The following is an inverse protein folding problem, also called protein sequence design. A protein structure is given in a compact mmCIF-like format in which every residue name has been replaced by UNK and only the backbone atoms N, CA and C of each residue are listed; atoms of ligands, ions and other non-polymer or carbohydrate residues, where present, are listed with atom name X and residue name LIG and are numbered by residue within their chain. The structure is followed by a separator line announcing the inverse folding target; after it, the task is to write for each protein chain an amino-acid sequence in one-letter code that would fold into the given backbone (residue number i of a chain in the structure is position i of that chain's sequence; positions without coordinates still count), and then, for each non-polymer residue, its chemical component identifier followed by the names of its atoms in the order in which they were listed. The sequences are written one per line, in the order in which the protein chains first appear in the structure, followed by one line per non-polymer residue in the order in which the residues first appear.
data_IF_922722893979
#
_entry.id   IF_922722893979
#
_cell.length_a   1.000
_cell.length_b   1.000
_cell.length_c   1.000
_cell.angle_alpha   90.00
_cell.angle_beta   90.00
_cell.angle_gamma   90.00
#
_symmetry.space_group_name_H-M   'P 1'
#
loop_
_entity.id
_entity.type
_entity.pdbx_description
1 polymer ?
#
# COMPACT_ATOMS: atom_id res chain seq x y z
N UNK A 1 -38.71 26.04 8.59
CA UNK A 1 -37.59 27.09 8.39
C UNK A 1 -36.16 25.88 7.47
N UNK A 2 -35.69 26.06 6.26
CA UNK A 2 -34.95 25.81 5.45
C UNK A 2 -33.59 25.87 6.05
N UNK A 3 -32.94 25.48 6.44
CA UNK A 3 -31.29 25.47 6.96
C UNK A 3 -30.39 26.07 5.83
N UNK A 4 -29.90 27.09 5.28
CA UNK A 4 -28.99 27.20 3.84
C UNK A 4 -27.86 26.39 3.96
N UNK A 5 -27.30 25.63 3.60
CA UNK A 5 -26.30 24.98 3.25
C UNK A 5 -25.09 26.40 2.32
N UNK A 6 -24.56 27.47 3.36
CA UNK A 6 -23.40 28.13 2.72
C UNK A 6 -22.55 27.31 1.57
N UNK A 7 -22.84 27.08 0.44
CA UNK A 7 -22.09 26.80 -0.49
C UNK A 7 -20.44 27.21 -0.11
N UNK A 8 -19.26 26.89 0.03
CA UNK A 8 -18.23 27.91 0.47
C UNK A 8 -17.72 28.27 -1.14
N UNK A 9 -17.17 29.64 -1.16
CA UNK A 9 -17.25 30.08 -2.07
C UNK A 9 -15.56 29.70 -3.31
N UNK A 10 -15.99 29.07 -4.25
CA UNK A 10 -14.80 28.33 -5.01
C UNK A 10 -13.72 29.60 -4.80
N UNK A 11 -12.49 29.22 -4.80
CA UNK A 11 -11.18 29.98 -4.50
C UNK A 11 -10.60 29.18 -4.94
N UNK A 12 -9.69 29.65 -6.31
CA UNK A 12 -8.42 29.53 -7.26
C UNK A 12 -7.34 29.70 -7.12
N UNK A 13 -6.36 29.36 -6.50
CA UNK A 13 -4.80 30.43 -6.52
C UNK A 13 -4.12 30.09 -7.35
N UNK A 14 -3.40 30.68 -8.33
CA UNK A 14 -2.31 30.34 -9.00
C UNK A 14 -0.95 30.49 -9.07
N UNK A 15 -0.35 29.91 -8.57
CA UNK A 15 1.36 30.43 -8.48
C UNK A 15 1.87 29.63 -10.02
N UNK A 16 2.48 30.37 -10.49
CA UNK A 16 2.99 30.43 -12.12
C UNK A 16 3.77 31.37 -12.40
N UNK A 17 4.85 31.81 -13.03
CA UNK A 17 5.90 32.79 -13.34
C UNK A 17 5.78 33.27 -14.67
N UNK A 18 5.03 32.23 -15.59
CA UNK A 18 4.47 32.85 -17.10
C UNK A 18 2.93 33.22 -16.90
N UNK A 19 3.03 34.59 -16.79
CA UNK A 19 1.57 35.55 -16.88
C UNK A 19 0.85 35.34 -18.08
N UNK A 20 1.29 34.55 -19.07
CA UNK A 20 0.31 34.15 -20.17
C UNK A 20 -0.21 32.93 -19.20
N UNK A 21 0.25 31.80 -18.92
CA UNK A 21 -0.39 30.40 -18.39
C UNK A 21 -1.41 31.10 -17.17
N UNK A 22 -0.46 31.80 -16.20
CA UNK A 22 -1.73 32.27 -15.15
C UNK A 22 -2.63 32.66 -15.67
N UNK A 23 -2.90 33.85 -16.95
CA UNK A 23 -3.91 34.40 -17.24
C UNK A 23 -5.09 33.39 -18.02
N UNK A 24 -4.56 32.20 -18.56
CA UNK A 24 -5.33 31.32 -19.44
C UNK A 24 -5.95 30.36 -18.24
N UNK A 25 -5.64 30.35 -17.31
CA UNK A 25 -6.41 29.51 -16.12
C UNK A 25 -7.01 30.46 -15.71
N UNK A 26 -6.40 31.33 -15.41
CA UNK A 26 -7.61 32.43 -14.44
C UNK A 26 -9.09 32.83 -15.04
N UNK A 27 -8.63 33.09 -16.94
CA UNK A 27 -9.45 32.93 -17.45
C UNK A 27 -10.88 32.28 -17.68
N UNK A 28 -10.47 30.76 -17.80
CA UNK A 28 -11.06 29.44 -17.34
C UNK A 28 -12.05 29.32 -16.56
N UNK A 29 -11.28 29.39 -15.18
CA UNK A 29 -11.64 29.30 -13.80
C UNK A 29 -12.78 29.96 -13.51
N UNK A 30 -12.50 31.41 -13.76
CA UNK A 30 -14.00 32.58 -13.71
C UNK A 30 -14.88 32.40 -14.56
N UNK A 31 -14.83 31.37 -15.77
CA UNK A 31 -16.33 31.14 -16.03
C UNK A 31 -16.98 29.69 -15.56
N UNK A 32 -16.30 29.22 -14.75
CA UNK A 32 -16.55 27.85 -13.70
C UNK A 32 -17.28 28.29 -12.82
N UNK A 33 -16.91 29.96 -11.99
CA UNK A 33 -16.83 30.82 -11.27
C UNK A 33 -16.39 30.77 -10.06
N UNK A 34 -15.05 30.37 -10.34
CA UNK A 34 -14.07 30.91 -9.26
C UNK A 34 -13.97 32.23 -9.23
N UNK A 35 -13.30 32.69 -7.32
CA UNK A 35 -12.46 33.52 -7.43
C UNK A 35 -11.24 33.37 -7.92
N UNK A 36 -10.03 33.65 -8.52
CA UNK A 36 -8.69 33.82 -9.05
C UNK A 36 -7.99 34.30 -8.25
N UNK A 37 -6.78 34.13 -7.95
CA UNK A 37 -6.03 34.84 -7.40
C UNK A 37 -4.72 34.31 -8.30
N UNK A 38 -3.77 35.51 -8.95
CA UNK A 38 -2.58 34.80 -9.65
C UNK A 38 -1.13 35.57 -8.62
N UNK A 39 0.13 34.76 -8.81
CA UNK A 39 0.70 34.95 -8.17
C UNK A 39 2.05 34.64 -9.14
N UNK A 40 3.32 35.25 -9.25
CA UNK A 40 4.58 35.29 -10.02
C UNK A 40 5.71 34.77 -8.89
N UNK A 41 5.16 34.19 -7.94
CA UNK A 41 6.40 34.23 -6.50
C UNK A 41 5.52 33.34 -5.11
N UNK A 42 6.34 32.89 -4.52
CA UNK A 42 6.04 32.06 -3.71
C UNK A 42 5.25 32.95 -2.26
N UNK A 43 5.96 33.85 -1.95
CA UNK A 43 5.72 34.83 -0.52
C UNK A 43 4.53 35.00 -0.61
N UNK A 44 4.05 36.11 -1.60
CA UNK A 44 2.34 36.14 -1.71
C UNK A 44 1.14 35.37 -1.68
N UNK A 45 2.02 34.35 -2.30
CA UNK A 45 1.27 33.08 -2.43
C UNK A 45 1.04 32.32 -1.73
N UNK A 46 1.70 32.08 -0.37
CA UNK A 46 1.56 31.57 0.66
C UNK A 46 0.88 32.07 1.71
N UNK A 47 0.94 33.53 1.70
CA UNK A 47 0.00 34.65 2.87
C UNK A 47 -1.29 34.06 2.36
N UNK A 48 -1.60 34.13 0.93
CA UNK A 48 -2.90 34.39 0.47
C UNK A 48 -3.79 32.88 0.66
N UNK A 49 -2.79 31.76 0.65
CA UNK A 49 -3.40 30.39 1.16
C UNK A 49 -3.52 30.61 2.61
N UNK A 50 -3.28 31.28 3.58
CA UNK A 50 -3.63 31.28 4.92
C UNK A 50 -4.27 32.13 4.87
N UNK A 51 -4.75 32.82 3.98
CA UNK A 51 -6.03 34.12 4.25
C UNK A 51 -6.93 34.00 3.73
N UNK A 52 -7.47 33.15 2.64
CA UNK A 52 -8.30 32.89 1.72
C UNK A 52 -8.73 31.63 1.94
N UNK A 53 -8.12 30.31 2.12
CA UNK A 53 -8.68 29.45 2.49
C UNK A 53 -8.84 28.82 0.73
N UNK A 54 -8.25 28.38 0.11
CA UNK A 54 -8.30 28.18 -1.27
C UNK A 54 -9.31 26.85 -1.09
N UNK A 55 -10.23 26.79 -2.15
CA UNK A 55 -10.70 25.43 -2.58
C UNK A 55 -9.77 24.87 -3.28
N UNK A 56 -8.71 25.53 -4.68
CA UNK A 56 -8.31 25.21 -5.15
C UNK A 56 -6.81 25.55 -5.17
N UNK A 57 -5.33 24.91 -6.27
CA UNK A 57 -3.98 25.59 -6.46
C UNK A 57 -3.80 25.12 -7.45
N UNK A 58 -3.41 25.46 -8.34
CA UNK A 58 -2.53 25.54 -9.59
C UNK A 58 -1.29 26.06 -9.67
N UNK A 59 -0.64 25.13 -9.30
CA UNK A 59 1.04 25.64 -9.18
C UNK A 59 1.76 24.55 -9.99
N UNK A 60 2.57 25.67 -10.75
CA UNK A 60 4.06 25.22 -11.99
C UNK A 60 4.81 24.53 -10.66
N UNK A 61 5.35 23.58 -11.42
CA UNK A 61 6.52 22.88 -10.90
C UNK A 61 7.82 23.50 -11.30
N UNK A 62 7.96 24.47 -12.22
CA UNK A 62 9.35 24.80 -12.63
C UNK A 62 9.12 26.43 -12.57
N UNK A 63 9.86 27.47 -11.26
CA UNK A 63 9.57 28.55 -11.12
C UNK A 63 10.95 28.97 -10.95
N UNK A 64 11.71 30.27 -11.27
CA UNK A 64 12.82 30.48 -11.11
C UNK A 64 13.72 31.04 -9.96
N UNK A 65 12.84 30.86 -8.61
CA UNK A 65 13.09 31.49 -7.23
C UNK A 65 12.76 30.29 -6.10
N UNK A 66 11.71 29.67 -6.78
CA UNK A 66 11.40 28.27 -5.83
C UNK A 66 10.51 27.51 -6.49
N UNK A 67 11.47 25.97 -6.61
CA UNK A 67 10.69 25.22 -7.30
C UNK A 67 9.37 24.45 -6.74
N UNK A 68 8.19 23.81 -7.84
CA UNK A 68 7.25 23.57 -7.11
C UNK A 68 7.08 22.47 -6.26
N UNK A 69 8.05 21.60 -5.73
CA UNK A 69 8.83 20.77 -4.98
C UNK A 69 8.75 21.10 -3.66
N UNK A 70 9.48 22.42 -3.46
CA UNK A 70 9.57 23.05 -2.27
C UNK A 70 8.05 24.01 -2.11
N UNK A 71 7.49 24.49 -2.82
CA UNK A 71 6.17 24.68 -2.78
C UNK A 71 5.10 23.61 -1.87
N UNK A 72 4.88 22.30 -2.61
CA UNK A 72 4.18 21.04 -2.00
C UNK A 72 4.62 21.09 -0.88
N UNK A 73 6.21 20.76 -0.10
CA UNK A 73 6.46 20.85 0.94
C UNK A 73 5.92 21.66 2.27
N UNK A 74 6.41 23.21 1.51
CA UNK A 74 5.66 23.91 2.94
C UNK A 74 3.79 24.24 2.65
N UNK A 75 3.02 23.75 1.89
CA UNK A 75 1.77 23.67 1.73
C UNK A 75 1.88 22.31 2.95
N UNK A 76 2.16 21.35 2.83
CA UNK A 76 2.18 20.48 3.40
C UNK A 76 2.61 20.63 5.04
N UNK A 77 3.48 21.12 5.21
CA UNK A 77 3.60 21.58 6.80
C UNK A 77 2.50 22.83 6.95
N UNK A 78 1.72 23.08 5.97
CA UNK A 78 0.66 24.41 6.67
C UNK A 78 -0.18 23.70 6.68
N UNK A 79 -0.85 22.41 6.21
CA UNK A 79 -1.62 21.02 6.27
C UNK A 79 -3.03 21.99 5.48
N UNK A 80 -2.66 22.35 3.84
CA UNK A 80 -3.31 22.71 3.02
C UNK A 80 -4.19 21.99 2.63
N UNK A 81 -5.97 22.28 2.76
CA UNK A 81 -6.71 21.21 1.99
C UNK A 81 -7.24 21.78 0.75
N UNK A 82 -6.51 22.98 0.31
CA UNK A 82 -7.08 22.70 -0.71
C UNK A 82 -7.16 21.48 -2.32
N UNK A 83 -7.53 21.17 -3.13
CA UNK A 83 -6.92 20.44 -4.30
C UNK A 83 -6.26 20.76 -5.12
N UNK A 84 -4.78 20.28 -5.11
CA UNK A 84 -3.94 20.87 -6.15
C UNK A 84 -3.94 20.20 -7.76
N UNK A 85 -3.17 20.96 -8.31
CA UNK A 85 -3.23 20.90 -9.84
C UNK A 85 -1.85 21.35 -9.91
N UNK A 86 -1.08 20.24 -10.51
CA UNK A 86 0.14 20.35 -11.07
C UNK A 86 0.42 20.83 -12.41
N UNK A 87 0.93 21.72 -12.63
CA UNK A 87 1.01 22.35 -14.11
C UNK A 87 2.80 22.40 -14.21
N UNK A 88 3.63 21.76 -15.63
CA UNK A 88 4.68 21.93 -15.82
C UNK A 88 5.14 21.55 -17.33
N UNK A 89 5.71 21.99 -17.98
CA UNK A 89 6.44 22.07 -19.22
C UNK A 89 7.37 20.82 -19.54
N UNK A 90 7.65 20.43 -18.42
CA UNK A 90 8.48 19.17 -18.24
C UNK A 90 7.44 17.70 -18.80
N UNK A 91 8.59 16.69 -19.10
CA UNK A 91 8.20 15.13 -19.61
C UNK A 91 7.13 14.75 -18.16
N UNK A 92 6.00 13.89 -18.54
CA UNK A 92 5.26 13.01 -17.80
C UNK A 92 5.56 12.66 -16.52
N UNK A 93 6.97 11.96 -16.67
CA UNK A 93 7.63 11.29 -15.37
C UNK A 93 7.88 12.09 -14.42
N UNK A 94 8.39 13.74 -14.21
CA UNK A 94 8.53 14.37 -13.64
C UNK A 94 7.50 14.73 -12.88
N UNK A 95 6.49 15.30 -13.19
CA UNK A 95 5.12 15.16 -13.33
C UNK A 95 4.15 14.05 -12.38
N UNK A 96 4.65 12.58 -12.84
CA UNK A 96 4.17 11.74 -11.75
C UNK A 96 5.21 11.43 -9.92
N UNK A 97 5.86 11.65 -10.50
CA UNK A 97 6.80 11.60 -9.23
C UNK A 97 6.66 12.77 -8.55
N UNK A 98 6.61 14.03 -8.88
CA UNK A 98 5.59 15.06 -8.06
C UNK A 98 4.54 14.89 -7.20
N UNK A 99 3.64 14.39 -8.01
CA UNK A 99 2.21 13.94 -7.65
C UNK A 99 2.23 12.50 -6.88
N UNK A 100 3.10 12.16 -6.94
CA UNK A 100 3.28 11.06 -5.66
C UNK A 100 4.26 11.89 -4.39
N UNK A 101 5.42 12.37 -4.75
CA UNK A 101 5.55 12.78 -3.51
C UNK A 101 4.84 14.01 -2.52
N UNK A 102 4.11 14.25 -3.19
CA UNK A 102 2.43 15.12 -2.97
C UNK A 102 1.59 14.44 -2.14
N UNK A 103 1.05 13.14 -2.41
CA UNK A 103 0.31 12.54 -2.47
C UNK A 103 0.82 12.12 -0.52
N UNK A 104 1.81 11.48 -0.79
CA UNK A 104 2.65 10.90 0.57
C UNK A 104 3.09 11.84 1.62
N UNK A 105 2.58 12.73 0.96
CA UNK A 105 2.77 14.42 2.39
C UNK A 105 1.25 14.43 2.71
N UNK A 106 0.14 13.88 2.09
CA UNK A 106 -0.84 14.12 2.65
C UNK A 106 -1.55 15.04 2.20
N UNK A 107 -1.09 15.30 0.74
CA UNK A 107 -1.84 16.94 0.02
C UNK A 107 -3.01 15.98 -1.24
N UNK A 108 -4.00 16.97 -1.20
CA UNK A 108 -4.76 16.59 -1.94
C UNK A 108 -4.67 17.08 -3.52
N UNK A 109 -4.23 16.20 -4.20
CA UNK A 109 -3.71 16.45 -6.27
C UNK A 109 -5.13 15.70 -6.78
N UNK A 110 -5.64 16.93 -7.61
CA UNK A 110 -6.38 16.63 -8.41
C UNK A 110 -5.82 15.69 -9.44
N UNK A 111 -4.83 16.32 -9.87
CA UNK A 111 -4.66 15.97 -11.11
C UNK A 111 -3.33 16.75 -11.47
N UNK A 112 -2.61 16.29 -13.02
CA UNK A 112 -1.54 17.00 -13.27
C UNK A 112 -2.07 17.64 -14.51
N UNK A 113 -1.67 18.58 -14.89
CA UNK A 113 -2.08 19.59 -16.42
C UNK A 113 -0.52 20.01 -17.27
N UNK A 114 0.00 18.97 -18.19
CA UNK A 114 0.89 19.23 -19.00
C UNK A 114 1.09 20.26 -20.07
N UNK A 115 2.08 21.43 -19.82
CA UNK A 115 1.76 22.73 -20.63
C UNK A 115 2.68 22.29 -22.32
N UNK A 116 1.62 22.70 -23.75
CA UNK A 116 0.74 23.22 -23.78
C UNK A 116 -0.64 21.90 -23.49
N UNK A 117 -1.72 22.55 -22.41
CA UNK A 117 -3.19 21.90 -21.70
C UNK A 117 -3.97 22.11 -23.25
N UNK A 118 -5.24 21.46 -23.04
CA UNK A 118 -6.35 21.59 -23.47
C UNK A 118 -7.33 22.25 -22.62
N UNK A 119 -7.88 23.01 -22.77
CA UNK A 119 -9.07 23.54 -21.95
C UNK A 119 -10.08 22.97 -21.27
N UNK A 120 -10.43 21.56 -22.06
CA UNK A 120 -11.45 20.67 -21.66
C UNK A 120 -10.38 20.03 -20.35
N UNK A 121 -9.08 19.49 -20.44
CA UNK A 121 -8.70 18.81 -19.32
C UNK A 121 -8.53 20.06 -18.01
N UNK A 122 -8.14 21.22 -18.00
CA UNK A 122 -8.48 21.99 -17.15
C UNK A 122 -9.83 21.98 -16.57
N UNK A 123 -10.91 22.18 -17.35
CA UNK A 123 -12.45 22.36 -16.86
C UNK A 123 -12.57 21.27 -16.06
N UNK A 124 -11.98 19.33 -16.51
CA UNK A 124 -12.25 18.58 -15.55
C UNK A 124 -11.43 18.28 -14.74
N UNK A 125 -10.38 19.04 -14.35
CA UNK A 125 -10.04 19.00 -13.15
C UNK A 125 -10.60 20.15 -11.89
N UNK A 126 -10.60 21.58 -12.61
CA UNK A 126 -11.65 21.99 -11.70
C UNK A 126 -12.96 21.75 -11.28
N UNK A 127 -13.62 20.67 -12.12
CA UNK A 127 -14.82 19.83 -11.66
C UNK A 127 -14.45 18.94 -10.62
N UNK A 128 -13.38 18.53 -9.92
CA UNK A 128 -13.41 17.75 -9.25
C UNK A 128 -13.45 18.88 -7.95
N UNK A 129 -14.32 17.64 -6.73
CA UNK A 129 -14.39 18.57 -5.75
C UNK A 129 -13.43 18.39 -4.86
N UNK A 130 -12.55 18.98 -4.38
CA UNK A 130 -11.30 18.70 -3.13
C UNK A 130 -12.08 17.69 -2.07
N UNK A 131 -11.31 16.56 -1.77
CA UNK A 131 -11.43 15.56 -0.61
C UNK A 131 -12.32 16.24 0.71
N UNK A 132 -12.21 17.75 1.02
CA UNK A 132 -12.64 18.15 1.92
C UNK A 132 -13.96 18.53 1.84
N UNK A 133 -14.95 18.63 0.76
CA UNK A 133 -15.89 19.72 0.76
C UNK A 133 -16.66 17.94 -0.27
N UNK A 134 -16.31 17.10 -0.33
CA UNK A 134 -17.45 15.90 -0.60
C UNK A 134 -17.44 15.00 1.13
N UNK A 135 -18.84 15.24 1.52
CA UNK A 135 -19.17 14.40 2.24
C UNK A 135 -19.32 12.99 1.18
N UNK A 136 -17.97 12.40 1.80
CA UNK A 136 -17.74 11.13 1.13
C UNK A 136 -18.88 10.53 0.13
N UNK A 137 -18.70 10.61 -1.20
CA UNK A 137 -18.99 9.38 -1.83
C UNK A 137 -18.14 8.12 -1.59
N UNK A 138 -18.67 7.05 -1.66
CA UNK A 138 -18.46 6.04 -0.75
C UNK A 138 -17.18 5.41 -1.22
N UNK A 139 -15.98 6.09 -0.74
CA UNK A 139 -14.90 5.33 -0.16
C UNK A 139 -15.88 4.09 0.85
N UNK A 140 -15.14 3.08 0.59
CA UNK A 140 -16.00 1.96 1.95
C UNK A 140 -16.02 2.02 2.80
N UNK A 141 -17.01 2.77 3.00
CA UNK A 141 -18.08 2.79 4.44
C UNK A 141 -16.78 3.43 5.56
N UNK A 142 -16.18 4.09 6.05
CA UNK A 142 -15.53 4.50 6.75
C UNK A 142 -17.02 5.32 7.89
N UNK A 143 -17.30 3.93 8.58
CA UNK A 143 -18.35 4.23 9.44
C UNK A 143 -17.43 5.04 10.54
N UNK A 144 -18.86 6.20 10.72
CA UNK A 144 -18.81 6.68 11.80
C UNK A 144 -18.74 5.84 13.54
N UNK A 145 -17.36 5.41 13.63
CA UNK A 145 -16.97 4.36 14.59
C UNK A 145 -15.91 3.64 13.50
N UNK A 146 -14.95 4.43 13.11
CA UNK A 146 -14.02 3.75 13.25
C UNK A 146 -14.04 2.59 14.41
N UNK A 147 -12.94 1.55 14.31
CA UNK A 147 -12.70 0.50 15.30
C UNK A 147 -11.31 1.37 15.91
N UNK A 148 -12.49 1.68 17.76
CA UNK A 148 -10.89 1.92 18.34
C UNK A 148 -9.73 0.84 19.12
N UNK A 149 -8.97 1.47 19.40
CA UNK A 149 -7.96 0.62 19.88
C UNK A 149 -8.73 -0.52 20.79
N UNK A 150 -9.98 0.27 22.05
CA UNK A 150 -10.11 -0.65 23.09
C UNK A 150 -10.95 -1.53 22.51
N UNK A 151 -11.56 -0.97 21.45
CA UNK A 151 -12.96 -2.36 20.91
C UNK A 151 -11.30 -3.75 19.83
N UNK A 152 -10.22 -3.31 19.26
CA UNK A 152 -9.75 -4.19 18.72
C UNK A 152 -8.79 -5.36 19.99
N UNK A 153 -8.48 -3.98 21.34
CA UNK A 153 -8.07 -5.45 22.47
C UNK A 153 -9.04 -6.07 22.61
N UNK A 154 -10.51 -5.61 22.75
CA UNK A 154 -11.27 -6.51 23.39
C UNK A 154 -11.94 -8.17 22.48
N UNK A 155 -11.72 -7.07 21.04
CA UNK A 155 -11.86 -8.32 19.97
C UNK A 155 -10.61 -9.52 19.80
N UNK A 156 -9.20 -9.01 20.43
CA UNK A 156 -8.17 -10.09 20.23
C UNK A 156 -8.25 -10.31 21.24
N UNK A 157 -8.80 -10.19 22.20
CA UNK A 157 -9.63 -11.04 24.10
C UNK A 157 -10.39 -11.81 23.30
N UNK A 158 -11.16 -11.83 22.78
CA UNK A 158 -12.36 -12.46 22.68
C UNK A 158 -12.47 -13.76 21.43
N UNK A 159 -11.04 -13.42 20.83
CA UNK A 159 -11.01 -14.24 19.65
C UNK A 159 -12.27 -13.81 18.34
N UNK A 160 -12.32 -12.45 18.26
CA UNK A 160 -13.56 -12.33 17.16
C UNK A 160 -12.22 -12.25 15.81
N UNK A 161 -11.04 -11.86 16.22
CA UNK A 161 -9.92 -12.08 15.36
C UNK A 161 -9.66 -13.37 15.18
N UNK A 162 -9.86 -13.26 13.32
CA UNK A 162 -9.68 -15.33 12.92
C UNK A 162 -8.38 -14.87 11.20
N UNK A 163 -8.56 -15.84 10.97
CA UNK A 163 -7.59 -15.24 9.82
C UNK A 163 -8.53 -16.01 8.50
N UNK A 164 -7.69 -15.51 7.35
CA UNK A 164 -8.02 -16.51 5.83
C UNK A 164 -7.32 -16.86 5.21
N UNK A 165 -7.07 -17.71 4.60
CA UNK A 165 -5.97 -18.14 3.92
C UNK A 165 -5.94 -17.74 2.33
N UNK A 166 -4.93 -17.83 1.44
CA UNK A 166 -4.87 -17.50 -0.25
C UNK A 166 -3.61 -18.23 -0.68
N UNK A 167 -4.31 -19.11 -1.46
CA UNK A 167 -3.19 -20.44 -2.26
C UNK A 167 -2.34 -19.30 -2.95
N UNK A 168 -1.16 -20.13 -2.61
CA UNK A 168 0.39 -19.32 -3.84
C UNK A 168 0.53 -20.67 -4.51
N UNK A 169 0.19 -20.50 -5.73
CA UNK A 169 0.46 -21.39 -7.37
C UNK A 169 2.28 -21.07 -7.49
N UNK A 170 2.48 -22.52 -7.91
CA UNK A 170 3.83 -23.17 -8.64
C UNK A 170 3.30 -22.45 -10.07
N UNK A 171 3.95 -21.73 -10.84
CA UNK A 171 3.60 -21.03 -12.37
C UNK A 171 4.05 -21.97 -12.97
N UNK A 172 4.87 -23.15 -13.00
CA UNK A 172 5.57 -24.19 -13.70
C UNK A 172 4.54 -25.47 -13.31
N UNK A 173 4.52 -25.98 -12.20
CA UNK A 173 3.71 -27.57 -11.84
C UNK A 173 2.10 -26.96 -12.13
N UNK A 174 1.91 -25.91 -11.58
CA UNK A 174 0.54 -25.68 -11.03
C UNK A 174 -0.20 -26.29 -10.48
N UNK A 175 0.84 -26.53 -9.36
CA UNK A 175 0.74 -27.06 -7.98
C UNK A 175 0.61 -25.87 -7.09
N UNK A 176 -0.46 -26.16 -5.91
CA UNK A 176 -0.84 -25.35 -4.92
C UNK A 176 0.51 -26.15 -3.87
N UNK A 177 1.57 -24.98 -3.54
CA UNK A 177 2.94 -25.12 -3.23
C UNK A 177 2.98 -24.54 -1.60
N UNK A 178 1.86 -23.63 -1.20
CA UNK A 178 1.70 -22.97 -0.38
C UNK A 178 -0.17 -21.97 0.11
N UNK A 179 0.47 -21.37 1.45
CA UNK A 179 -1.10 -20.14 1.80
C UNK A 179 -0.63 -18.98 1.89
N UNK A 180 -0.83 -17.90 1.95
CA UNK A 180 -0.74 -16.89 2.31
C UNK A 180 -1.69 -16.97 4.09
N UNK A 181 -1.56 -16.48 4.79
CA UNK A 181 -2.36 -16.08 5.88
C UNK A 181 -2.73 -14.67 6.12
N UNK A 182 -3.98 -14.72 6.50
CA UNK A 182 -4.57 -12.72 6.19
C UNK A 182 -5.17 -13.05 7.24
N UNK A 183 -4.93 -11.98 8.03
CA UNK A 183 -5.82 -11.80 9.46
C UNK A 183 -7.13 -11.54 9.06
N UNK A 184 -7.84 -11.56 9.81
CA UNK A 184 -9.78 -11.15 9.52
C UNK A 184 -10.51 -10.56 10.60
N UNK A 185 -10.80 -9.24 11.00
CA UNK A 185 -11.66 -8.91 11.97
C UNK A 185 -12.97 -9.49 11.41
N UNK A 186 -13.94 -10.03 12.53
CA UNK A 186 -15.22 -9.58 12.23
C UNK A 186 -16.16 -9.31 13.32
N UNK A 187 -16.39 -7.96 13.30
CA UNK A 187 -16.63 -7.08 13.99
C UNK A 187 -18.55 -7.25 14.35
N UNK A 188 -19.02 -7.62 14.85
CA UNK A 188 -20.50 -7.69 15.02
C UNK A 188 -21.32 -7.23 14.90
N UNK A 189 -20.95 -5.36 14.59
CA UNK A 189 -21.59 -4.57 13.70
C UNK A 189 -21.05 -3.82 12.63
N UNK A 190 -19.84 -3.75 12.20
CA UNK A 190 -19.21 -3.33 11.30
C UNK A 190 -19.07 -4.57 9.93
N UNK A 191 -19.19 -5.72 10.22
CA UNK A 191 -18.96 -7.30 9.32
C UNK A 191 -17.62 -7.35 9.45
N UNK A 192 -16.91 -7.43 8.00
CA UNK A 192 -15.69 -7.98 8.44
C UNK A 192 -14.60 -6.41 7.68
N UNK A 193 -14.23 -6.20 8.98
CA UNK A 193 -12.85 -4.83 9.04
C UNK A 193 -11.61 -5.13 8.36
N UNK A 194 -10.82 -4.40 7.44
CA UNK A 194 -10.08 -5.02 6.62
C UNK A 194 -8.44 -4.75 7.81
N UNK A 195 -7.42 -5.66 7.29
CA UNK A 195 -6.40 -5.86 7.79
C UNK A 195 -5.20 -4.43 7.63
N UNK A 196 -5.84 -3.59 7.13
CA UNK A 196 -5.60 -2.32 6.39
C UNK A 196 -5.89 -1.03 7.64
N UNK A 197 -7.18 -1.45 7.90
CA UNK A 197 -7.67 -0.60 8.54
C UNK A 197 -7.55 -1.02 10.52
N UNK A 198 -7.46 -2.16 10.93
CA UNK A 198 -7.24 -2.56 11.92
C UNK A 198 -5.73 -2.88 12.54
N UNK A 199 -4.44 -3.08 11.71
CA UNK A 199 -3.11 -3.33 11.79
C UNK A 199 -2.61 -2.08 12.03
N UNK A 200 -2.90 -0.69 11.58
CA UNK A 200 -2.28 0.16 12.07
C UNK A 200 -2.74 0.74 13.88
N UNK A 201 -3.44 0.03 14.34
CA UNK A 201 -4.06 0.18 15.54
C UNK A 201 -3.31 -0.24 16.37
N UNK A 202 -3.16 -1.54 16.16
CA UNK A 202 -2.38 -2.59 17.03
C UNK A 202 -1.10 -2.23 16.92
N UNK A 203 -0.08 -1.43 16.33
CA UNK A 203 0.78 -1.15 16.07
C UNK A 203 0.94 0.15 16.68
N UNK A 204 0.25 0.72 17.39
CA UNK A 204 0.13 1.89 18.69
C UNK A 204 0.82 1.55 19.93
N UNK A 205 0.44 -0.36 19.88
CA UNK A 205 0.82 -0.74 20.71
C UNK A 205 1.30 -1.86 20.99
N UNK A 206 2.53 -1.85 21.19
CA UNK A 206 3.78 -3.06 21.57
C UNK A 206 2.70 -4.53 22.23
N UNK A 207 2.06 -4.25 23.11
CA UNK A 207 1.32 -5.31 23.96
C UNK A 207 0.40 -6.17 22.92
N UNK A 208 -0.60 -5.00 22.29
CA UNK A 208 -1.61 -5.43 21.69
C UNK A 208 -0.98 -6.05 20.50
N UNK A 209 -0.21 -5.69 19.62
CA UNK A 209 0.52 -6.17 18.30
C UNK A 209 0.82 -7.64 18.63
N UNK A 210 1.73 -7.89 19.80
CA UNK A 210 2.29 -9.34 20.65
C UNK A 210 0.83 -9.94 20.63
N UNK A 211 -0.17 -9.79 21.06
CA UNK A 211 -0.67 -10.11 21.92
C UNK A 211 -2.16 -10.84 20.14
N UNK A 212 -2.21 -9.84 19.35
CA UNK A 212 -2.28 -10.05 17.92
C UNK A 212 -1.84 -10.90 17.08
N UNK A 213 -0.28 -10.67 17.14
CA UNK A 213 0.41 -12.01 16.50
C UNK A 213 0.24 -13.37 16.98
N UNK A 214 0.70 -12.98 18.24
CA UNK A 214 0.30 -14.76 18.96
C UNK A 214 -0.79 -15.29 18.94
N UNK A 215 -2.56 -14.95 18.84
CA UNK A 215 -3.09 -15.04 18.36
C UNK A 215 -3.83 -16.00 16.76
N UNK A 216 -3.42 -14.78 15.94
CA UNK A 216 -2.75 -15.44 14.10
C UNK A 216 -1.85 -16.60 14.55
N UNK A 217 -1.24 -16.65 15.11
CA UNK A 217 0.28 -17.58 14.90
C UNK A 217 -0.58 -18.85 15.38
N UNK A 218 -1.31 -19.17 16.42
CA UNK A 218 -2.01 -19.70 17.57
C UNK A 218 -2.97 -20.76 16.57
N UNK A 219 -4.00 -19.72 15.64
CA UNK A 219 -4.79 -20.37 15.08
C UNK A 219 -4.03 -20.71 13.63
N UNK A 220 -3.50 -20.16 13.03
CA UNK A 220 -2.96 -20.49 11.63
C UNK A 220 -2.38 -21.94 11.17
N UNK A 221 -0.98 -21.96 12.59
CA UNK A 221 0.03 -23.03 12.76
C UNK A 221 -1.36 -24.28 13.58
N UNK A 222 -2.15 -24.22 14.59
CA UNK A 222 -3.47 -25.30 14.96
C UNK A 222 -4.25 -25.67 13.44
N UNK A 223 -4.38 -24.42 12.06
CA UNK A 223 -4.87 -24.79 11.38
C UNK A 223 -3.98 -25.90 10.31
N UNK A 224 -3.07 -25.44 9.90
CA UNK A 224 -2.12 -25.95 9.10
C UNK A 224 -1.37 -27.67 9.58
N UNK A 225 -1.50 -27.91 10.94
CA UNK A 225 -0.82 -28.81 11.58
C UNK A 225 -1.89 -29.97 11.05
N UNK A 226 -3.35 -29.59 10.70
CA UNK A 226 -4.43 -30.60 10.15
C UNK A 226 -4.54 -30.41 8.77
N UNK A 227 -4.17 -29.52 8.11
CA UNK A 227 -4.60 -29.28 6.73
C UNK A 227 -3.64 -30.22 5.64
N UNK A 228 -4.45 -30.83 4.42
CA UNK A 228 -3.98 -31.34 3.57
C UNK A 228 -2.20 -30.71 3.02
N UNK A 229 -2.36 -29.54 3.12
CA UNK A 229 -1.09 -28.74 2.48
C UNK A 229 0.26 -28.87 3.77
N UNK A 230 -0.16 -29.10 4.53
CA UNK A 230 1.14 -29.78 5.16
C UNK A 230 1.95 -30.77 4.50
N UNK A 231 1.39 -31.26 3.63
CA UNK A 231 1.81 -32.79 3.25
C UNK A 231 3.17 -32.16 2.11
N UNK A 232 3.20 -31.14 1.55
CA UNK A 232 3.71 -30.23 0.52
C UNK A 232 4.01 -29.20 0.47
N UNK A 233 3.55 -28.88 1.38
CA UNK A 233 3.08 -26.76 1.48
C UNK A 233 3.89 -26.36 2.56
N UNK A 234 3.83 -25.27 2.37
CA UNK A 234 4.24 -23.88 3.34
C UNK A 234 2.85 -23.05 3.72
N UNK A 235 3.07 -22.49 4.92
CA UNK A 235 2.16 -20.96 5.19
C UNK A 235 3.38 -19.56 5.65
N UNK A 236 2.74 -18.68 4.93
CA UNK A 236 3.46 -17.77 5.11
C UNK A 236 2.36 -16.27 6.26
N UNK A 237 3.60 -15.78 7.15
CA UNK A 237 2.26 -15.31 7.73
C UNK A 237 3.18 -13.53 8.03
N UNK A 238 1.79 -12.56 8.13
CA UNK A 238 3.22 -11.33 8.22
C UNK A 238 3.56 -10.97 9.49
N UNK A 239 4.50 -10.36 9.64
CA UNK A 239 5.18 -9.58 10.82
C UNK A 239 5.34 -8.30 10.58
N UNK A 240 5.19 -7.61 12.05
CA UNK A 240 4.87 -6.04 12.05
C UNK A 240 6.29 -5.94 12.20
N UNK A 241 6.51 -4.30 12.07
CA UNK A 241 7.84 -3.98 11.83
C UNK A 241 8.43 -3.84 13.46
N UNK A 242 7.31 -3.84 14.45
CA UNK A 242 7.53 -3.33 15.89
C UNK A 242 7.84 -4.75 16.42
N UNK A 243 7.38 -5.79 15.97
CA UNK A 243 7.86 -7.09 16.45
C UNK A 243 8.90 -7.92 15.96
N UNK A 244 9.57 -7.21 14.85
CA UNK A 244 11.17 -7.63 14.74
C UNK A 244 11.70 -6.76 15.88
N UNK A 245 11.80 -5.73 16.79
CA UNK A 245 12.58 -5.09 17.71
C UNK A 245 12.40 -6.30 19.00
N UNK A 246 11.68 -6.81 19.20
CA UNK A 246 11.99 -8.01 20.26
C UNK A 246 12.56 -9.04 19.66
N UNK A 247 13.51 -9.00 20.24
CA UNK A 247 14.82 -10.53 20.09
C UNK A 247 13.78 -12.05 20.89
N UNK A 248 13.15 -12.22 21.60
CA UNK A 248 12.52 -12.76 21.87
C UNK A 248 10.70 -13.73 20.77
N UNK A 249 11.23 -13.00 19.80
CA UNK A 249 10.32 -13.28 19.11
C UNK A 249 10.59 -14.60 18.86
N UNK A 250 12.02 -14.82 18.09
CA UNK A 250 12.31 -16.32 17.61
C UNK A 250 11.77 -17.16 18.38
N UNK A 251 12.06 -17.26 19.57
CA UNK A 251 11.70 -17.77 20.24
C UNK A 251 10.49 -18.63 20.65
N UNK A 252 9.16 -17.31 20.80
CA UNK A 252 7.86 -17.65 20.49
C UNK A 252 7.11 -18.29 19.33
N UNK A 253 7.87 -17.74 18.39
CA UNK A 253 7.76 -18.67 17.11
C UNK A 253 7.72 -20.03 17.22
N UNK A 254 9.27 -20.13 17.70
CA UNK A 254 9.46 -21.46 17.39
C UNK A 254 8.57 -22.46 18.54
N UNK A 255 8.41 -21.88 19.95
CA UNK A 255 7.55 -22.80 20.40
C UNK A 255 6.30 -22.84 20.42
N UNK A 256 5.49 -21.91 19.53
CA UNK A 256 4.64 -22.40 18.74
C UNK A 256 4.52 -23.56 17.67
N UNK A 257 5.39 -23.64 17.18
CA UNK A 257 5.48 -24.31 15.94
C UNK A 257 5.79 -25.57 16.34
N UNK A 258 6.59 -25.98 17.72
CA UNK A 258 6.35 -27.15 18.74
C UNK A 258 5.67 -27.47 19.06
N UNK A 259 4.87 -26.70 19.82
CA UNK A 259 3.35 -27.21 20.15
C UNK A 259 2.25 -27.62 19.31
N UNK A 260 2.07 -27.06 18.05
CA UNK A 260 1.61 -27.85 16.93
C UNK A 260 2.23 -28.63 15.95
N UNK A 261 3.48 -29.17 16.38
CA UNK A 261 3.89 -29.98 15.54
C UNK A 261 3.95 -29.78 13.98
N UNK A 262 4.64 -28.17 13.57
CA UNK A 262 4.78 -27.62 12.69
C UNK A 262 6.29 -27.36 12.12
N UNK A 263 6.93 -27.94 11.36
CA UNK A 263 8.22 -27.64 11.33
C UNK A 263 8.49 -26.08 10.63
N UNK A 264 9.81 -25.59 11.59
CA UNK A 264 9.75 -24.34 11.12
C UNK A 264 9.84 -24.19 9.81
N UNK A 265 10.64 -24.58 8.43
CA UNK A 265 11.33 -24.61 7.61
C UNK A 265 9.79 -24.29 6.42
N UNK A 266 8.49 -24.93 7.22
CA UNK A 266 7.74 -24.73 6.99
C UNK A 266 6.55 -23.78 7.37
N UNK A 267 6.91 -22.37 7.96
CA UNK A 267 6.80 -21.62 7.89
C UNK A 267 7.75 -20.14 7.20
N UNK A 268 6.86 -19.66 6.69
CA UNK A 268 7.67 -18.55 5.89
C UNK A 268 7.23 -17.09 6.73
N UNK A 269 7.54 -16.26 6.95
CA UNK A 269 7.69 -15.18 7.60
C UNK A 269 7.59 -13.53 6.47
N UNK A 270 6.98 -13.00 6.62
CA UNK A 270 6.68 -11.59 6.05
C UNK A 270 7.04 -11.05 6.50
N UNK A 271 7.89 -10.22 5.62
CA UNK A 271 7.86 -8.73 6.45
C UNK A 271 7.96 -7.54 5.06
N UNK A 272 7.35 -5.82 5.12
CA UNK A 272 8.02 -5.55 4.35
C UNK A 272 8.98 -5.10 4.08
N UNK A 273 9.04 -4.13 2.39
CA UNK A 273 10.25 -3.46 2.41
C UNK A 273 11.40 -2.73 3.01
N UNK A 274 9.73 -1.71 4.03
CA UNK A 274 10.50 -0.83 4.52
C UNK A 274 11.09 -1.63 6.00
N UNK A 275 10.53 -2.22 6.37
CA UNK A 275 11.14 -3.18 7.65
C UNK A 275 12.15 -4.49 7.39
N UNK A 276 12.54 -4.58 6.48
CA UNK A 276 13.51 -5.33 5.77
C UNK A 276 14.71 -4.44 5.74
N UNK A 277 14.75 -2.86 5.65
CA UNK A 277 15.43 -1.80 5.36
C UNK A 277 15.65 -1.32 6.70
N UNK A 278 15.24 -1.43 7.53
CA UNK A 278 15.35 -0.80 9.15
C UNK A 278 16.81 -1.25 9.41
N UNK A 279 17.77 -0.53 9.96
CA UNK A 279 19.39 -0.84 10.06
C UNK A 279 19.38 -0.67 11.32
N UNK A 280 18.09 -0.79 12.44
CA UNK A 280 18.75 -0.83 13.65
C UNK A 280 19.22 -2.27 13.88
N UNK A 281 20.29 -2.62 15.12
CA UNK A 281 20.82 -3.81 14.83
C UNK A 281 20.08 -5.56 15.95
N UNK A 282 19.15 -4.66 16.76
CA UNK A 282 18.41 -5.58 17.49
C UNK A 282 16.61 -6.20 15.75
N UNK A 283 16.48 -5.46 14.86
CA UNK A 283 15.84 -5.93 13.78
C UNK A 283 16.72 -6.82 12.83
N UNK A 284 17.84 -6.77 12.71
CA UNK A 284 18.84 -7.65 11.74
C UNK A 284 19.29 -9.13 13.00
N UNK A 285 19.32 -9.21 14.00
CA UNK A 285 19.52 -10.32 15.06
C UNK A 285 18.41 -10.77 14.82
N UNK A 286 17.19 -10.23 15.25
CA UNK A 286 15.94 -11.11 15.04
C UNK A 286 16.33 -11.73 13.67
N UNK A 287 15.74 -11.22 13.08
CA UNK A 287 16.40 -11.81 11.37
C UNK A 287 17.05 -12.91 11.19
N UNK A 288 18.12 -12.38 11.51
CA UNK A 288 19.43 -13.59 11.72
C UNK A 288 18.81 -14.73 12.51
N UNK A 289 18.58 -14.64 14.08
CA UNK A 289 17.84 -15.54 14.69
C UNK A 289 16.77 -16.43 14.02
N UNK A 290 16.00 -15.90 13.50
CA UNK A 290 14.84 -16.61 13.01
C UNK A 290 15.24 -17.71 11.72
N UNK A 291 15.62 -17.30 10.85
CA UNK A 291 16.87 -17.91 9.77
C UNK A 291 17.98 -18.94 10.69
N UNK A 292 18.67 -18.63 11.83
CA UNK A 292 18.93 -19.78 12.43
C UNK A 292 18.41 -21.03 12.97
N UNK A 293 16.83 -20.37 13.22
CA UNK A 293 16.08 -21.32 13.80
C UNK A 293 15.38 -22.02 12.54
N UNK A 294 15.39 -21.62 11.22
CA UNK A 294 15.01 -22.82 9.83
C UNK A 294 13.79 -21.98 9.54
N UNK A 295 13.00 -20.90 10.24
CA UNK A 295 12.54 -20.39 9.39
C UNK A 295 12.92 -19.21 8.11
N UNK A 296 11.84 -19.30 7.58
CA UNK A 296 11.97 -18.94 5.78
C UNK A 296 11.56 -17.33 6.14
N UNK A 297 12.43 -16.54 5.31
CA UNK A 297 11.71 -14.58 5.38
C UNK A 297 11.51 -14.97 3.98
N UNK A 298 10.64 -14.06 3.91
CA UNK A 298 9.71 -13.10 2.73
C UNK A 298 9.91 -11.53 2.64
N UNK A 299 10.35 -11.26 1.73
CA UNK A 299 9.87 -9.78 1.57
C UNK A 299 8.61 -9.55 0.70
N UNK A 300 7.92 -8.49 1.63
CA UNK A 300 6.23 -7.87 0.98
C UNK A 300 6.40 -6.54 0.09
N UNK A 301 5.72 -6.61 -0.51
CA UNK A 301 5.36 -4.98 -1.17
C UNK A 301 6.63 -4.63 -2.17
N UNK A 302 7.21 -5.50 -2.81
CA UNK A 302 8.52 -5.14 -2.69
C UNK A 302 8.51 -4.44 -4.46
N UNK A 303 9.04 -3.43 -4.66
CA UNK A 303 9.43 -2.47 -5.58
C UNK A 303 8.43 -0.61 -5.20
N UNK A 304 7.89 -1.07 -4.21
CA UNK A 304 6.66 0.10 -3.75
C UNK A 304 7.97 1.45 -2.40
N UNK A 305 8.92 1.09 -2.14
CA UNK A 305 10.09 1.76 -1.21
C UNK A 305 10.97 2.11 -2.32
N UNK A 306 12.42 1.98 -1.09
CA UNK A 306 13.44 2.77 -1.98
C UNK A 306 14.39 1.71 -1.14
N UNK A 307 14.47 0.43 -1.45
CA UNK A 307 15.62 -0.68 -0.49
C UNK A 307 16.96 -0.53 -1.78
N UNK A 308 17.93 -0.60 -0.93
CA UNK A 308 19.23 -0.54 -1.16
C UNK A 308 19.14 -2.43 -1.28
N UNK A 309 19.83 -2.26 -2.96
CA UNK A 309 20.31 -3.95 -3.50
C UNK A 309 21.31 -4.52 -2.48
N UNK A 310 22.16 -3.46 -1.78
CA UNK A 310 23.39 -4.17 -0.66
C UNK A 310 22.66 -4.42 0.40
N UNK A 311 21.29 -3.53 0.92
CA UNK A 311 21.14 -4.11 2.00
C UNK A 311 20.01 -5.40 1.75
N UNK A 312 19.45 -5.69 0.71
CA UNK A 312 18.69 -7.34 0.54
C UNK A 312 19.45 -8.03 0.24
N UNK A 313 21.00 -7.80 -0.51
CA UNK A 313 21.40 -8.94 -0.08
C UNK A 313 21.99 -9.25 0.79
N UNK A 314 22.12 -8.56 1.91
CA UNK A 314 23.22 -8.94 3.56
C UNK A 314 21.41 -9.92 4.63
N UNK A 315 20.47 -9.82 3.89
CA UNK A 315 19.40 -10.22 4.44
C UNK A 315 18.98 -12.06 4.35
N UNK A 316 18.74 -13.02 4.63
CA UNK A 316 18.76 -14.23 4.73
C UNK A 316 17.39 -14.56 4.13
N UNK A 317 17.21 -14.18 3.03
CA UNK A 317 16.10 -13.91 1.91
C UNK A 317 15.90 -15.23 1.67
N UNK A 318 14.52 -15.88 1.53
CA UNK A 318 14.10 -16.87 0.67
C UNK A 318 13.05 -16.73 -0.78
N UNK A 319 12.42 -15.45 -0.25
CA UNK A 319 11.28 -15.05 -1.35
C UNK A 319 11.36 -13.36 -1.41
N UNK A 320 11.29 -13.02 -2.78
CA UNK A 320 10.27 -11.81 -3.06
C UNK A 320 9.02 -11.71 -3.59
N UNK A 321 8.35 -11.00 -2.83
CA UNK A 321 7.16 -10.85 -3.22
C UNK A 321 6.53 -9.74 -4.07
N UNK A 322 6.04 -9.61 -5.50
CA UNK A 322 5.81 -8.66 -6.54
C UNK A 322 4.57 -7.96 -6.35
N UNK A 323 4.49 -6.32 -5.50
CA UNK A 323 3.49 -5.84 -5.31
C UNK A 323 2.34 -6.01 -6.44
N UNK A 324 1.21 -6.02 -5.81
CA UNK A 324 0.34 -6.31 -6.66
C UNK A 324 -0.21 -4.61 -7.41
N UNK A 325 -0.10 -3.85 -6.81
CA UNK A 325 -0.22 -2.30 -8.12
C UNK A 325 0.57 -2.62 -9.34
N UNK A 326 1.71 -3.44 -9.19
CA UNK A 326 2.48 -3.76 -10.80
C UNK A 326 2.09 -4.81 -11.33
N UNK A 327 1.66 -5.76 -10.59
CA UNK A 327 1.13 -7.16 -11.38
C UNK A 327 -0.25 -6.60 -12.15
N UNK A 328 -1.46 -5.93 -11.35
CA UNK A 328 -2.13 -5.93 -11.84
C UNK A 328 -2.48 -4.60 -13.39
N UNK A 329 -0.91 -3.67 -13.42
CA UNK A 329 -0.72 -2.79 -14.56
C UNK A 329 -0.26 -3.77 -15.24
N UNK A 330 0.54 -4.88 -15.07
CA UNK A 330 1.08 -5.50 -16.24
C UNK A 330 1.22 -4.85 -17.83
N UNK A 331 -0.12 -5.51 -18.08
CA UNK A 331 -0.63 -4.93 -19.34
C UNK A 331 -0.66 -3.89 -20.03
N UNK A 332 -0.62 -2.76 -18.75
CA UNK A 332 -1.24 -1.35 -19.15
C UNK A 332 -0.28 -0.80 -19.07
N UNK A 333 1.00 -0.60 -18.47
CA UNK A 333 1.94 0.04 -18.05
C UNK A 333 3.22 -0.56 -18.11
N UNK A 334 3.66 0.33 -19.16
CA UNK A 334 5.17 -0.48 -19.23
C UNK A 334 6.71 -0.09 -18.65
N UNK A 335 6.02 1.08 -17.57
CA UNK A 335 7.03 0.91 -16.65
C UNK A 335 6.77 -0.22 -15.72
N UNK A 336 5.61 -0.76 -15.65
CA UNK A 336 5.02 -1.78 -14.35
C UNK A 336 6.09 -3.01 -14.84
N UNK A 337 5.00 -3.33 -16.32
CA UNK A 337 6.18 -4.54 -16.75
C UNK A 337 7.66 -4.77 -16.37
N UNK A 338 8.25 -3.59 -16.41
CA UNK A 338 9.82 -3.19 -16.09
C UNK A 338 10.19 -3.42 -14.72
N UNK A 339 9.39 -3.05 -14.03
CA UNK A 339 9.31 -3.63 -12.83
C UNK A 339 9.15 -4.63 -12.56
N UNK A 340 7.84 -5.27 -12.98
CA UNK A 340 8.15 -6.67 -12.22
C UNK A 340 9.09 -7.78 -13.05
N UNK A 341 9.48 -7.55 -14.57
CA UNK A 341 10.50 -8.02 -14.89
C UNK A 341 11.96 -8.19 -14.55
N UNK A 342 12.31 -6.45 -14.15
CA UNK A 342 13.57 -6.85 -13.44
C UNK A 342 13.76 -7.45 -11.85
N UNK A 343 12.21 -7.17 -11.45
CA UNK A 343 12.16 -7.70 -9.86
C UNK A 343 12.20 -9.56 -9.94
N UNK A 344 11.68 -10.03 -11.05
CA UNK A 344 11.98 -11.41 -11.40
C UNK A 344 13.08 -11.89 -11.45
N UNK A 345 14.37 -11.19 -12.10
CA UNK A 345 15.29 -11.02 -12.72
C UNK A 345 16.20 -10.83 -11.64
N UNK A 346 16.14 -9.81 -10.04
CA UNK A 346 16.75 -9.97 -8.71
C UNK A 346 17.09 -10.95 -8.45
N UNK A 347 15.35 -11.13 -8.37
CA UNK A 347 14.89 -12.66 -7.48
C UNK A 347 15.70 -13.91 -7.51
N UNK A 348 16.27 -13.99 -9.36
CA UNK A 348 16.44 -14.80 -10.10
C UNK A 348 18.42 -15.11 -9.69
N UNK A 349 18.52 -13.92 -10.31
CA UNK A 349 19.91 -13.64 -9.15
C UNK A 349 20.46 -13.77 -7.87
N UNK A 350 19.81 -13.82 -7.03
CA UNK A 350 19.97 -14.01 -5.59
C UNK A 350 19.48 -15.50 -5.21
N UNK A 351 18.89 -16.43 -6.31
CA UNK A 351 18.55 -17.33 -5.79
C UNK A 351 17.55 -17.58 -5.04
N UNK A 352 16.69 -16.40 -5.17
CA UNK A 352 15.03 -16.18 -4.63
C UNK A 352 13.64 -16.59 -5.02
N UNK A 353 12.93 -16.76 -4.32
CA UNK A 353 11.49 -17.26 -5.19
C UNK A 353 10.76 -16.19 -5.04
N UNK A 354 10.14 -15.77 -6.50
CA UNK A 354 9.59 -14.58 -6.70
C UNK A 354 8.09 -15.10 -6.64
N UNK A 355 7.68 -14.05 -5.94
CA UNK A 355 5.97 -14.32 -5.77
C UNK A 355 5.11 -13.05 -6.51
N UNK A 356 3.86 -13.36 -7.48
CA UNK A 356 3.43 -12.61 -8.28
C UNK A 356 2.10 -12.42 -7.22
N UNK A 357 2.04 -10.67 -6.57
CA UNK A 357 0.00 -10.69 -6.09
C UNK A 357 -0.52 -10.60 -7.14
N UNK A 358 -1.99 -10.45 -6.45
CA UNK A 358 -2.89 -9.56 -7.62
C UNK A 358 -2.98 -10.40 -8.79
N UNK A 359 -2.56 -11.24 -8.87
CA UNK A 359 -3.23 -12.02 -10.67
C UNK A 359 -4.64 -12.27 -10.51
N UNK A 360 -5.21 -11.35 -10.87
CA UNK A 360 -6.58 -11.10 -11.90
C UNK A 360 -7.39 -11.92 -12.80
N UNK A 361 -6.19 -11.95 -13.80
CA UNK A 361 -7.13 -13.43 -15.10
C UNK A 361 -5.95 -13.92 -15.73
N UNK A 362 -5.94 -14.67 -16.66
CA UNK A 362 -5.50 -15.37 -17.21
C UNK A 362 -3.89 -14.83 -18.13
N UNK A 363 -4.37 -14.11 -18.69
CA UNK A 363 -3.72 -13.41 -19.10
C UNK A 363 -2.09 -12.75 -18.36
N UNK A 364 -2.45 -12.70 -17.57
CA UNK A 364 -1.71 -11.76 -16.16
C UNK A 364 -0.57 -13.09 -16.01
N UNK A 365 -1.05 -14.18 -15.85
CA UNK A 365 -0.49 -15.54 -15.56
C UNK A 365 0.17 -16.06 -16.19
N UNK A 366 -0.49 -15.72 -18.12
CA UNK A 366 0.32 -16.19 -18.79
C UNK A 366 1.79 -14.95 -18.64
N UNK A 367 1.48 -14.25 -19.08
CA UNK A 367 2.63 -13.13 -19.28
C UNK A 367 3.96 -13.36 -17.76
N UNK A 368 3.63 -13.71 -16.59
CA UNK A 368 4.28 -13.94 -15.29
C UNK A 368 4.90 -15.16 -15.52
N UNK A 369 4.09 -16.37 -16.52
CA UNK A 369 5.05 -17.58 -16.48
C UNK A 369 5.83 -17.06 -17.63
N UNK A 370 5.66 -16.53 -18.52
CA UNK A 370 6.70 -16.02 -19.85
C UNK A 370 8.18 -15.50 -19.46
N UNK A 371 7.52 -14.57 -18.01
CA UNK A 371 8.80 -13.97 -17.99
C UNK A 371 9.48 -14.95 -16.24
N UNK A 372 9.63 -15.99 -16.22
CA UNK A 372 9.88 -16.83 -15.42
C UNK A 372 9.63 -16.47 -13.93
N UNK A 373 8.81 -16.09 -13.35
CA UNK A 373 8.12 -16.01 -11.92
C UNK A 373 8.09 -17.16 -11.60
N UNK A 374 7.98 -17.36 -9.94
CA UNK A 374 8.72 -18.64 -9.84
C UNK A 374 6.64 -19.34 -9.61
N UNK A 375 5.95 -17.92 -8.26
CA UNK A 375 4.78 -18.63 -7.96
C UNK A 375 4.09 -17.45 -8.34
N UNK A 376 2.54 -17.57 -8.24
CA UNK A 376 1.60 -17.08 -7.76
C UNK A 376 0.62 -16.94 -7.15
N UNK A 377 0.04 -16.04 -7.00
CA UNK A 377 -1.36 -15.25 -5.93
C UNK A 377 -2.23 -14.29 -6.51
N UNK A 378 -3.60 -14.46 -6.37
CA UNK A 378 -4.77 -13.57 -6.57
C UNK A 378 -6.00 -13.94 -7.05
N UNK A 379 -6.47 -13.45 -7.27
CA UNK A 379 -7.95 -13.99 -7.21
C UNK A 379 -8.93 -14.51 -8.57
N UNK A 380 -7.76 -14.71 -9.74
CA UNK A 380 -7.70 -15.76 -10.96
C UNK A 380 -7.61 -17.06 -9.88
N UNK A 381 -6.35 -16.95 -9.01
CA UNK A 381 -6.80 -18.71 -8.49
C UNK A 381 -7.64 -18.79 -7.52
N UNK A 382 -7.60 -18.21 -6.57
CA UNK A 382 -8.84 -17.96 -5.33
C UNK A 382 -9.16 -16.66 -4.57
N UNK A 383 -9.76 -16.44 -4.24
CA UNK A 383 -9.87 -15.65 -2.78
C UNK A 383 -9.90 -16.08 -1.65
N UNK A 384 -9.47 -15.39 -1.15
CA UNK A 384 -9.37 -15.39 0.64
C UNK A 384 -10.16 -16.12 1.16
N UNK A 385 -9.76 -17.38 1.28
CA UNK A 385 -11.08 -18.65 1.93
C UNK A 385 -10.55 -18.80 3.74
N UNK A 386 -11.77 -19.49 4.02
CA UNK A 386 -11.71 -19.79 5.86
C UNK A 386 -10.87 -20.87 5.45
N UNK A 387 -10.11 -21.53 6.87
CA UNK A 387 -9.21 -22.74 6.91
C UNK A 387 -9.75 -23.94 5.97
N UNK A 388 -11.11 -24.20 6.76
CA UNK A 388 -12.13 -25.39 6.42
C UNK A 388 -12.33 -25.27 4.83
N UNK A 389 -12.59 -24.37 4.11
CA UNK A 389 -12.71 -24.12 2.62
C UNK A 389 -11.43 -23.93 1.95
N UNK A 390 -10.64 -23.62 2.65
CA UNK A 390 -9.22 -23.89 1.85
C UNK A 390 -8.77 -25.86 1.88
N UNK A 391 -9.15 -25.93 2.91
CA UNK A 391 -9.20 -27.60 2.60
C UNK A 391 -9.48 -28.45 1.61
N UNK A 392 -11.25 -27.85 1.20
CA UNK A 392 -12.26 -28.68 0.98
C UNK A 392 -11.62 -27.89 -1.05
N UNK A 393 -11.41 -26.97 -1.06
CA UNK A 393 -11.03 -26.20 -2.42
C UNK A 393 -9.93 -26.93 -2.58
N UNK A 394 -9.02 -27.42 -1.90
CA UNK A 394 -7.30 -27.94 -2.39
C UNK A 394 -7.65 -29.43 -2.81
N UNK A 395 -7.99 -30.28 -2.08
CA UNK A 395 -8.73 -31.58 -2.21
C UNK A 395 -9.33 -31.57 -3.73
N UNK A 396 -9.89 -30.59 -3.93
CA UNK A 396 -10.76 -30.45 -5.57
C UNK A 396 -9.90 -29.77 -6.64
N UNK A 397 -8.55 -29.09 -6.24
CA UNK A 397 -7.98 -28.31 -7.56
C UNK A 397 -7.49 -29.48 -8.23
N UNK A 398 -7.34 -29.04 -9.48
CA UNK A 398 -6.93 -29.94 -10.52
C UNK A 398 -6.24 -28.78 -11.73
N UNK A 399 -4.60 -29.24 -11.50
CA UNK A 399 -3.70 -28.25 -12.28
C UNK A 399 -4.28 -28.02 -13.83
#
# INVERSE_FOLDING_TARGET
MKGSVTAHAKCLLVLDDDASVACTISFMAERLGFTVLCFDGPEPFFEAVRLHHPTHVALDLIMPRMDGIEVLRRLATMHCQAGLILTSGMGQKVLESAQTTASERGLNILGVLPKPFRPSVLEELLSRVPASEVGSAPARHAHDGAPQREALTAAVASREITFRVQPKLDLRTREVVGAEVLACWHHPEFGIISPDDFIPLAETSAQLMQDLTGLIFEQSLSWFARSPLRASGSIAVNLSTRSLGDIALADRIEAACHVHGVPTDRLILEITESSAMDRTADTFDTLTRLCLKGFRLSVDDFGTGYSSLEQLARLPLSEIKIDKSFVIKLHTSADARKIVDATIGLAKSMGLVSVAEGVEDAAVMQTLTSLGCSLAQGYFISRPLTGPAFDDWLRNWRP
#
